data_IF_831919074243
#
_entry.id   IF_831919074243
#
_cell.length_a   1.000
_cell.length_b   1.000
_cell.length_c   1.000
_cell.angle_alpha   90.00
_cell.angle_beta   90.00
_cell.angle_gamma   90.00
#
_symmetry.space_group_name_H-M   'P 1'
#
loop_
_entity.id
_entity.type
_entity.pdbx_description
1 polymer ?
2 non-polymer ?
3 water ?
#
# COMPACT_ATOMS: atom_id res chain seq x y z
N UNK A 113 -5.50 -19.13 4.13
CA UNK A 113 -4.69 -18.75 2.96
C UNK A 113 -4.88 -17.31 2.50
N UNK A 114 -6.05 -16.70 2.85
CA UNK A 114 -6.25 -15.27 2.60
C UNK A 114 -5.17 -14.58 3.44
N UNK A 115 -5.07 -14.88 4.76
CA UNK A 115 -4.09 -14.19 5.61
C UNK A 115 -2.62 -14.49 5.23
N UNK A 116 -2.36 -15.70 4.71
CA UNK A 116 -1.00 -16.09 4.27
C UNK A 116 -0.53 -15.13 3.16
N UNK A 117 -1.37 -14.92 2.14
CA UNK A 117 -1.09 -14.00 1.03
C UNK A 117 -1.00 -12.55 1.51
N UNK A 118 -1.90 -12.14 2.43
CA UNK A 118 -1.83 -10.75 2.93
C UNK A 118 -0.50 -10.42 3.64
N UNK A 119 0.00 -11.36 4.47
CA UNK A 119 1.28 -11.17 5.20
C UNK A 119 2.45 -11.12 4.21
N UNK A 120 2.46 -12.02 3.22
CA UNK A 120 3.53 -12.02 2.20
C UNK A 120 3.48 -10.71 1.41
N UNK A 121 2.26 -10.22 1.10
CA UNK A 121 2.17 -8.98 0.34
C UNK A 121 2.55 -7.74 1.19
N UNK A 122 2.23 -7.75 2.48
CA UNK A 122 2.57 -6.64 3.37
C UNK A 122 4.09 -6.55 3.48
N UNK A 123 4.75 -7.69 3.48
CA UNK A 123 6.21 -7.69 3.53
C UNK A 123 6.81 -7.28 2.18
N UNK A 124 6.47 -7.99 1.09
CA UNK A 124 7.02 -7.71 -0.25
C UNK A 124 6.70 -6.29 -0.73
N UNK A 125 5.44 -5.87 -0.55
CA UNK A 125 4.94 -4.59 -1.04
C UNK A 125 5.16 -3.39 -0.14
N UNK A 126 5.61 -3.59 1.10
CA UNK A 126 5.75 -2.45 2.01
C UNK A 126 6.97 -2.55 2.92
N UNK A 127 6.96 -3.50 3.87
CA UNK A 127 8.04 -3.59 4.88
C UNK A 127 9.44 -3.71 4.26
N UNK A 128 9.58 -4.58 3.23
CA UNK A 128 10.84 -4.82 2.48
C UNK A 128 11.39 -3.50 1.92
N UNK A 129 10.50 -2.56 1.54
CA UNK A 129 10.87 -1.29 0.92
C UNK A 129 11.14 -0.14 1.90
N UNK A 130 10.53 -0.16 3.11
CA UNK A 130 10.73 0.92 4.10
C UNK A 130 11.70 0.56 5.23
N UNK A 131 11.71 -0.71 5.68
CA UNK A 131 12.53 -1.08 6.85
C UNK A 131 14.06 -0.89 6.64
N UNK A 132 14.67 -1.16 5.43
CA UNK A 132 16.13 -0.89 5.28
C UNK A 132 16.52 0.59 5.33
N UNK A 133 15.56 1.51 5.11
CA UNK A 133 15.78 2.95 5.13
C UNK A 133 15.32 3.64 6.44
N UNK A 134 14.65 2.90 7.33
CA UNK A 134 14.06 3.48 8.54
C UNK A 134 15.08 4.02 9.55
N UNK A 135 16.13 3.25 9.87
CA UNK A 135 17.16 3.65 10.84
C UNK A 135 17.72 5.03 10.55
N UNK A 136 18.09 5.30 9.27
CA UNK A 136 18.64 6.58 8.83
C UNK A 136 17.66 7.72 9.02
N UNK A 137 16.36 7.48 8.78
CA UNK A 137 15.31 8.50 8.94
C UNK A 137 15.15 8.87 10.40
N UNK A 138 15.21 7.87 11.29
CA UNK A 138 15.09 8.09 12.73
C UNK A 138 16.32 8.86 13.26
N UNK A 139 17.54 8.45 12.85
CA UNK A 139 18.81 9.10 13.24
C UNK A 139 18.82 10.58 12.79
N UNK A 140 18.37 10.86 11.55
CA UNK A 140 18.26 12.20 10.98
C UNK A 140 17.30 13.05 11.82
N UNK A 141 16.14 12.48 12.20
CA UNK A 141 15.18 13.16 13.05
C UNK A 141 15.79 13.50 14.41
N UNK A 142 16.39 12.50 15.09
CA UNK A 142 17.02 12.65 16.41
C UNK A 142 18.20 13.62 16.42
N UNK A 143 18.91 13.75 15.27
CA UNK A 143 20.05 14.64 15.10
C UNK A 143 19.62 16.10 15.10
N UNK A 144 18.54 16.43 14.37
CA UNK A 144 17.99 17.78 14.30
C UNK A 144 17.42 18.26 15.66
N UNK A 145 16.91 17.32 16.49
CA UNK A 145 16.32 17.60 17.80
C UNK A 145 17.21 17.15 18.96
N UNK A 149 18.48 8.94 24.45
CA UNK A 149 18.01 7.86 25.33
C UNK A 149 16.50 7.67 25.10
N UNK A 150 15.65 8.33 25.93
CA UNK A 150 14.19 8.29 25.82
C UNK A 150 13.69 9.55 25.11
N UNK A 151 14.45 10.65 25.24
CA UNK A 151 14.19 11.93 24.57
C UNK A 151 14.24 11.71 23.07
N UNK A 152 15.25 10.93 22.66
CA UNK A 152 15.45 10.46 21.29
C UNK A 152 14.31 9.49 20.96
N UNK A 153 13.80 9.55 19.73
CA UNK A 153 12.79 8.65 19.19
C UNK A 153 13.47 7.27 19.15
N UNK A 154 12.80 6.24 19.65
CA UNK A 154 13.34 4.89 19.63
C UNK A 154 13.46 4.37 18.18
N UNK A 155 14.36 3.41 17.99
CA UNK A 155 14.54 2.80 16.69
C UNK A 155 13.36 1.83 16.50
N UNK A 156 13.19 1.34 15.27
CA UNK A 156 12.18 0.32 14.91
C UNK A 156 10.77 0.85 14.70
N UNK A 157 10.11 0.29 13.68
CA UNK A 157 8.72 0.59 13.40
C UNK A 157 7.90 -0.34 14.31
N UNK A 158 7.05 0.24 15.13
CA UNK A 158 6.20 -0.53 16.03
C UNK A 158 4.87 -0.75 15.29
N UNK A 159 4.60 -2.02 14.96
CA UNK A 159 3.44 -2.40 14.13
C UNK A 159 2.31 -2.96 14.99
N UNK A 160 1.19 -2.25 15.03
CA UNK A 160 0.05 -2.69 15.82
C UNK A 160 -0.76 -3.76 15.07
N UNK A 161 -1.03 -4.88 15.76
CA UNK A 161 -1.71 -6.05 15.22
C UNK A 161 -2.91 -6.45 16.08
N UNK A 162 -3.99 -5.61 16.06
CA UNK A 162 -5.19 -5.94 16.85
C UNK A 162 -5.83 -7.19 16.25
N UNK A 163 -5.93 -8.29 17.03
CA UNK A 163 -6.50 -9.52 16.49
C UNK A 163 -8.01 -9.41 16.17
N UNK A 164 -8.69 -8.37 16.71
CA UNK A 164 -10.10 -8.12 16.37
C UNK A 164 -10.23 -7.41 14.99
N UNK A 165 -9.06 -7.04 14.36
CA UNK A 165 -9.01 -6.41 13.04
C UNK A 165 -9.60 -4.99 12.99
N UNK A 166 -9.74 -4.37 14.17
CA UNK A 166 -10.20 -2.99 14.28
C UNK A 166 -9.04 -2.05 14.07
N UNK A 167 -9.04 -1.36 12.91
CA UNK A 167 -7.97 -0.45 12.54
C UNK A 167 -8.52 0.99 12.49
N UNK A 168 -8.42 1.77 13.59
CA UNK A 168 -8.89 3.18 13.50
C UNK A 168 -7.85 4.05 12.81
N UNK A 169 -8.25 5.22 12.30
CA UNK A 169 -7.25 6.08 11.64
C UNK A 169 -6.50 6.99 12.59
N UNK A 170 -7.10 7.29 13.76
CA UNK A 170 -6.50 8.17 14.75
C UNK A 170 -6.18 7.37 16.01
N UNK A 171 -4.89 7.35 16.37
CA UNK A 171 -4.37 6.61 17.53
C UNK A 171 -4.74 7.20 18.89
N UNK A 172 -4.78 8.56 19.02
CA UNK A 172 -5.14 9.22 20.29
C UNK A 172 -6.60 8.91 20.68
N UNK A 173 -7.42 8.50 19.69
CA UNK A 173 -8.81 8.09 19.87
C UNK A 173 -8.85 6.70 20.52
N UNK A 174 -7.92 5.79 20.12
CA UNK A 174 -7.82 4.42 20.67
C UNK A 174 -7.35 4.50 22.12
N UNK A 175 -6.39 5.39 22.42
CA UNK A 175 -5.85 5.61 23.77
C UNK A 175 -5.37 7.06 23.88
N UNK A 176 -5.94 7.88 24.80
CA UNK A 176 -5.45 9.27 24.97
C UNK A 176 -3.99 9.35 25.44
N UNK A 177 -3.45 8.26 26.03
CA UNK A 177 -2.03 8.19 26.46
C UNK A 177 -1.06 8.00 25.27
N UNK A 178 -1.58 7.95 24.02
CA UNK A 178 -0.77 7.88 22.80
C UNK A 178 -1.03 9.20 22.12
N UNK A 179 -0.03 10.09 22.10
CA UNK A 179 -0.18 11.43 21.56
C UNK A 179 0.74 11.64 20.37
N UNK A 180 0.18 12.16 19.26
CA UNK A 180 0.98 12.46 18.06
C UNK A 180 2.02 13.55 18.38
N UNK A 181 3.28 13.29 18.06
CA UNK A 181 4.37 14.21 18.26
C UNK A 181 4.74 14.91 16.95
N UNK A 182 5.12 14.13 15.90
CA UNK A 182 5.57 14.67 14.63
C UNK A 182 5.60 13.59 13.55
N UNK A 183 5.69 14.00 12.29
CA UNK A 183 5.87 13.08 11.17
C UNK A 183 7.38 12.92 11.01
N UNK A 184 7.84 11.70 10.72
CA UNK A 184 9.25 11.40 10.46
C UNK A 184 9.60 12.05 9.07
N UNK A 185 10.85 12.37 8.67
CA UNK A 185 11.05 12.89 7.29
C UNK A 185 10.57 11.80 6.30
N UNK A 186 9.78 12.16 5.28
CA UNK A 186 9.26 11.14 4.35
C UNK A 186 10.34 10.48 3.49
N UNK A 187 10.07 9.24 3.09
CA UNK A 187 10.93 8.49 2.19
C UNK A 187 10.21 8.52 0.81
N UNK A 188 10.98 8.67 -0.28
CA UNK A 188 10.42 8.64 -1.64
C UNK A 188 11.19 7.61 -2.46
N UNK A 189 10.49 6.94 -3.40
CA UNK A 189 11.08 5.98 -4.30
C UNK A 189 10.17 5.79 -5.50
N UNK A 190 10.77 5.57 -6.67
CA UNK A 190 9.98 5.27 -7.86
C UNK A 190 9.49 3.84 -7.65
N UNK A 191 8.16 3.68 -7.69
CA UNK A 191 7.54 2.37 -7.42
C UNK A 191 6.45 2.06 -8.40
N UNK A 192 6.63 1.00 -9.19
CA UNK A 192 5.61 0.51 -10.12
C UNK A 192 4.96 1.59 -11.02
N UNK A 193 5.77 2.52 -11.51
CA UNK A 193 5.24 3.59 -12.35
C UNK A 193 4.89 4.86 -11.59
N UNK A 194 4.83 4.78 -10.25
CA UNK A 194 4.58 5.97 -9.45
C UNK A 194 5.93 6.63 -9.20
N UNK A 195 6.19 7.79 -9.84
CA UNK A 195 7.46 8.48 -9.60
C UNK A 195 7.36 9.09 -8.19
N UNK A 196 8.43 8.96 -7.40
CA UNK A 196 8.50 9.48 -6.02
C UNK A 196 7.28 9.08 -5.19
N UNK A 197 6.98 7.78 -5.17
CA UNK A 197 5.93 7.22 -4.31
C UNK A 197 6.40 7.60 -2.90
N UNK A 198 5.53 8.21 -2.11
CA UNK A 198 5.89 8.71 -0.77
C UNK A 198 5.50 7.74 0.36
N UNK A 199 6.46 7.45 1.25
CA UNK A 199 6.26 6.64 2.46
C UNK A 199 6.34 7.62 3.64
N UNK A 200 5.19 7.90 4.25
CA UNK A 200 5.08 8.77 5.42
C UNK A 200 4.91 7.87 6.65
N UNK A 201 5.52 8.26 7.78
CA UNK A 201 5.36 7.54 9.06
C UNK A 201 5.29 8.57 10.19
N UNK A 202 4.56 8.22 11.27
CA UNK A 202 4.28 9.12 12.38
C UNK A 202 4.90 8.70 13.70
N UNK A 203 5.38 9.70 14.46
CA UNK A 203 6.02 9.53 15.75
C UNK A 203 4.99 9.89 16.82
N UNK A 204 4.92 9.04 17.85
CA UNK A 204 4.01 9.20 18.97
C UNK A 204 4.73 9.18 20.31
N UNK A 205 4.19 9.94 21.27
CA UNK A 205 4.65 9.92 22.67
C UNK A 205 3.71 8.97 23.40
N UNK A 206 4.25 8.18 24.33
CA UNK A 206 3.49 7.25 25.15
C UNK A 206 3.55 7.76 26.57
N UNK A 207 2.40 8.12 27.14
CA UNK A 207 2.28 8.65 28.49
C UNK A 207 1.90 7.58 29.49
N UNK A 208 2.38 7.75 30.72
CA UNK A 208 2.08 6.85 31.82
C UNK A 208 1.96 7.75 33.05
N UNK A 209 0.75 7.82 33.64
CA UNK A 209 0.42 8.67 34.80
C UNK A 209 0.86 10.14 34.61
N UNK A 210 0.57 10.67 33.42
CA UNK A 210 0.89 12.05 33.03
C UNK A 210 2.34 12.33 32.62
N UNK A 211 3.18 11.27 32.58
CA UNK A 211 4.61 11.45 32.23
C UNK A 211 4.96 10.75 30.92
N UNK A 212 5.83 11.38 30.12
CA UNK A 212 6.26 10.71 28.88
C UNK A 212 7.17 9.54 29.24
N UNK A 213 6.73 8.33 28.86
CA UNK A 213 7.42 7.08 29.16
C UNK A 213 8.14 6.46 27.94
N UNK A 214 7.81 6.94 26.76
CA UNK A 214 8.41 6.47 25.51
C UNK A 214 8.01 7.29 24.32
N UNK A 215 8.81 7.19 23.24
CA UNK A 215 8.58 7.88 21.96
C UNK A 215 8.96 6.89 20.85
N UNK A 216 8.01 6.59 19.95
CA UNK A 216 8.29 5.63 18.88
C UNK A 216 7.49 5.90 17.60
N UNK A 217 7.92 5.28 16.50
CA UNK A 217 7.25 5.33 15.19
C UNK A 217 6.23 4.18 15.29
N UNK A 218 4.95 4.49 15.08
CA UNK A 218 3.86 3.57 15.31
C UNK A 218 2.80 3.64 14.23
N UNK A 219 2.25 2.47 13.88
CA UNK A 219 1.12 2.37 12.92
C UNK A 219 0.50 0.99 12.98
N UNK A 220 -0.71 0.88 12.42
CA UNK A 220 -1.42 -0.39 12.33
C UNK A 220 -1.03 -1.09 11.02
N UNK A 221 -1.03 -2.42 11.02
CA UNK A 221 -0.85 -3.25 9.82
C UNK A 221 -2.22 -3.19 9.10
N UNK A 222 -2.32 -2.32 8.09
CA UNK A 222 -3.55 -2.08 7.32
C UNK A 222 -4.18 -3.36 6.67
N UNK A 223 -3.44 -4.45 6.32
CA UNK A 223 -4.14 -5.66 5.79
C UNK A 223 -5.13 -6.28 6.79
N UNK A 224 -4.98 -6.03 8.10
CA UNK A 224 -5.95 -6.53 9.08
C UNK A 224 -7.32 -5.90 8.82
N UNK A 225 -7.35 -4.62 8.34
CA UNK A 225 -8.64 -3.99 8.00
C UNK A 225 -9.30 -4.73 6.81
N UNK A 226 -8.48 -5.30 5.89
CA UNK A 226 -9.04 -6.08 4.79
C UNK A 226 -9.80 -7.29 5.34
N UNK A 227 -9.26 -7.96 6.37
CA UNK A 227 -9.94 -9.11 6.97
C UNK A 227 -11.27 -8.66 7.56
N UNK A 228 -11.28 -7.48 8.21
CA UNK A 228 -12.51 -6.92 8.79
C UNK A 228 -13.55 -6.66 7.68
N UNK A 229 -13.17 -5.93 6.64
CA UNK A 229 -14.06 -5.62 5.53
C UNK A 229 -14.56 -6.88 4.81
N UNK A 230 -13.68 -7.87 4.56
CA UNK A 230 -14.12 -9.13 3.93
C UNK A 230 -15.17 -9.87 4.76
N UNK A 231 -15.08 -9.76 6.10
CA UNK A 231 -16.05 -10.39 6.96
C UNK A 231 -17.40 -9.64 6.96
N UNK A 232 -17.41 -8.39 6.49
CA UNK A 232 -18.62 -7.56 6.39
C UNK A 232 -19.36 -7.74 5.06
N UNK A 233 -18.61 -7.94 3.95
CA UNK A 233 -19.18 -8.01 2.60
C UNK A 233 -19.49 -9.39 2.12
N UNK A 234 -20.77 -9.65 1.79
CA UNK A 234 -21.23 -10.96 1.34
C UNK A 234 -20.43 -11.51 0.20
N UNK A 235 -20.08 -10.69 -0.80
CA UNK A 235 -19.34 -11.14 -1.99
C UNK A 235 -17.91 -11.61 -1.71
N UNK A 236 -17.35 -11.29 -0.53
CA UNK A 236 -16.00 -11.74 -0.19
C UNK A 236 -15.94 -13.24 0.19
N UNK A 237 -17.10 -13.84 0.49
CA UNK A 237 -17.20 -15.24 0.91
C UNK A 237 -16.29 -15.54 2.08
N UNK A 238 -16.30 -14.67 3.08
CA UNK A 238 -15.41 -14.75 4.25
C UNK A 238 -16.27 -14.55 5.48
N UNK A 239 -16.32 -15.54 6.37
CA UNK A 239 -17.18 -15.39 7.53
C UNK A 239 -16.49 -14.73 8.70
N UNK A 240 -17.26 -13.96 9.48
CA UNK A 240 -16.77 -13.35 10.73
C UNK A 240 -16.27 -14.44 11.71
N UNK A 241 -16.81 -15.68 11.62
CA UNK A 241 -16.39 -16.80 12.47
C UNK A 241 -14.96 -17.25 12.16
N UNK A 242 -14.46 -16.95 10.93
CA UNK A 242 -13.10 -17.30 10.52
C UNK A 242 -12.10 -16.17 10.67
N UNK A 243 -12.55 -14.98 11.06
CA UNK A 243 -11.69 -13.81 11.07
C UNK A 243 -10.57 -13.88 12.10
N UNK A 244 -10.85 -14.27 13.36
CA UNK A 244 -9.81 -14.33 14.39
C UNK A 244 -8.66 -15.29 14.00
N UNK A 245 -9.00 -16.48 13.48
CA UNK A 245 -8.01 -17.49 13.03
C UNK A 245 -7.12 -16.89 11.92
N UNK A 246 -7.74 -16.17 10.99
CA UNK A 246 -7.04 -15.48 9.90
C UNK A 246 -6.16 -14.36 10.44
N UNK A 247 -6.64 -13.55 11.42
CA UNK A 247 -5.81 -12.50 12.03
C UNK A 247 -4.55 -13.12 12.69
N UNK A 248 -4.74 -14.25 13.42
CA UNK A 248 -3.61 -14.94 14.07
C UNK A 248 -2.63 -15.45 13.02
N UNK A 249 -3.14 -16.03 11.92
CA UNK A 249 -2.32 -16.55 10.84
C UNK A 249 -1.56 -15.41 10.14
N UNK A 250 -2.19 -14.23 9.97
CA UNK A 250 -1.50 -13.06 9.39
C UNK A 250 -0.25 -12.71 10.24
N UNK A 251 -0.45 -12.61 11.56
CA UNK A 251 0.63 -12.29 12.50
C UNK A 251 1.73 -13.35 12.48
N UNK A 252 1.35 -14.64 12.54
CA UNK A 252 2.32 -15.75 12.56
C UNK A 252 3.14 -15.80 11.25
N UNK A 253 2.48 -15.60 10.10
CA UNK A 253 3.17 -15.57 8.81
C UNK A 253 4.15 -14.43 8.77
N UNK A 254 3.73 -13.21 9.21
CA UNK A 254 4.62 -12.05 9.23
C UNK A 254 5.87 -12.34 10.13
N UNK A 255 5.66 -12.93 11.30
CA UNK A 255 6.76 -13.33 12.19
C UNK A 255 7.73 -14.30 11.49
N UNK A 256 7.19 -15.36 10.83
CA UNK A 256 7.97 -16.35 10.07
C UNK A 256 8.81 -15.71 8.96
N UNK A 257 8.21 -14.79 8.17
CA UNK A 257 8.95 -14.11 7.09
C UNK A 257 10.09 -13.27 7.67
N UNK A 258 9.77 -12.47 8.72
CA UNK A 258 10.76 -11.59 9.33
C UNK A 258 11.94 -12.35 9.93
N UNK A 259 11.72 -13.58 10.39
CA UNK A 259 12.77 -14.44 10.94
C UNK A 259 13.85 -14.80 9.86
N UNK A 260 13.53 -14.62 8.57
CA UNK A 260 14.44 -14.86 7.43
C UNK A 260 14.93 -13.59 6.77
N UNK A 261 14.54 -12.42 7.28
CA UNK A 261 14.94 -11.11 6.72
C UNK A 261 15.55 -10.31 7.88
N UNK A 262 16.83 -10.54 8.23
CA UNK A 262 17.42 -9.87 9.43
C UNK A 262 17.33 -8.35 9.49
N UNK A 263 17.61 -7.68 8.36
CA UNK A 263 17.54 -6.21 8.22
C UNK A 263 16.11 -5.72 8.59
N UNK A 264 15.07 -6.39 8.06
CA UNK A 264 13.70 -6.01 8.37
C UNK A 264 13.31 -6.37 9.81
N UNK A 265 13.68 -7.57 10.26
CA UNK A 265 13.36 -8.03 11.62
C UNK A 265 13.90 -7.03 12.71
N UNK A 266 15.16 -6.61 12.60
CA UNK A 266 15.74 -5.69 13.60
C UNK A 266 15.17 -4.27 13.54
N UNK A 267 14.49 -3.93 12.43
CA UNK A 267 13.93 -2.60 12.25
C UNK A 267 12.46 -2.49 12.55
N UNK A 268 11.87 -3.54 13.13
CA UNK A 268 10.46 -3.50 13.48
C UNK A 268 10.13 -4.42 14.66
N UNK A 269 9.00 -4.14 15.29
CA UNK A 269 8.48 -4.91 16.43
C UNK A 269 7.01 -5.16 16.20
N UNK A 270 6.58 -6.41 16.28
CA UNK A 270 5.17 -6.80 16.08
C UNK A 270 4.42 -6.80 17.40
N UNK A 271 3.39 -5.97 17.47
CA UNK A 271 2.55 -5.80 18.66
C UNK A 271 1.15 -6.41 18.44
N UNK A 272 1.04 -7.72 18.71
CA UNK A 272 -0.24 -8.42 18.57
C UNK A 272 -0.97 -8.45 19.92
N UNK A 273 -2.30 -8.25 19.88
CA UNK A 273 -3.12 -8.22 21.12
C UNK A 273 -4.59 -8.46 20.86
N UNK A 274 -5.29 -8.93 21.91
CA UNK A 274 -6.74 -9.11 21.97
C UNK A 274 -7.21 -8.31 23.18
N UNK A 275 -8.33 -7.61 23.04
CA UNK A 275 -8.88 -6.79 24.12
C UNK A 275 -9.82 -7.60 25.01
N UNK A 282 -8.82 -2.00 28.74
CA UNK A 282 -7.60 -2.25 27.96
C UNK A 282 -6.81 -0.97 27.69
N UNK A 283 -5.48 -1.04 27.86
CA UNK A 283 -4.60 0.10 27.61
C UNK A 283 -3.64 -0.20 26.46
N UNK A 284 -3.88 0.43 25.30
CA UNK A 284 -3.01 0.25 24.14
C UNK A 284 -1.60 0.82 24.42
N UNK A 285 -1.51 1.99 25.11
CA UNK A 285 -0.18 2.55 25.47
C UNK A 285 0.63 1.58 26.34
N UNK A 286 -0.02 0.89 27.31
CA UNK A 286 0.69 -0.08 28.16
C UNK A 286 1.19 -1.28 27.36
N UNK A 287 0.42 -1.67 26.33
CA UNK A 287 0.78 -2.77 25.45
C UNK A 287 2.07 -2.39 24.68
N UNK A 288 2.11 -1.16 24.12
CA UNK A 288 3.29 -0.68 23.38
C UNK A 288 4.49 -0.52 24.34
N UNK A 289 4.27 0.11 25.50
CA UNK A 289 5.34 0.33 26.49
C UNK A 289 6.01 -0.97 26.95
N UNK A 290 5.23 -2.05 27.11
CA UNK A 290 5.79 -3.35 27.50
C UNK A 290 6.80 -3.86 26.47
N UNK A 291 6.52 -3.64 25.18
CA UNK A 291 7.43 -4.01 24.11
C UNK A 291 8.63 -3.05 24.07
N UNK A 292 8.40 -1.74 24.25
CA UNK A 292 9.46 -0.72 24.25
C UNK A 292 10.47 -0.94 25.39
N UNK A 293 9.97 -1.35 26.56
CA UNK A 293 10.77 -1.62 27.76
C UNK A 293 11.52 -2.96 27.72
N UNK A 294 11.18 -3.83 26.77
CA UNK A 294 11.83 -5.14 26.62
C UNK A 294 13.29 -5.03 26.13
N UNK A 295 13.62 -3.92 25.45
CA UNK A 295 14.97 -3.66 24.93
C UNK A 295 15.97 -3.29 26.03
N UNK B 113 -7.54 -17.60 -3.90
CA UNK B 113 -7.46 -17.62 -2.44
C UNK B 113 -6.37 -16.68 -2.00
N UNK B 114 -5.07 -16.93 -2.47
CA UNK B 114 -4.03 -15.93 -2.23
C UNK B 114 -4.49 -14.76 -3.11
N UNK B 115 -4.73 -14.97 -4.43
CA UNK B 115 -5.09 -13.82 -5.30
C UNK B 115 -6.44 -13.18 -4.92
N UNK B 116 -7.42 -13.98 -4.44
CA UNK B 116 -8.74 -13.47 -4.01
C UNK B 116 -8.54 -12.41 -2.88
N UNK B 117 -7.76 -12.77 -1.84
CA UNK B 117 -7.42 -11.85 -0.75
C UNK B 117 -6.62 -10.65 -1.21
N UNK B 118 -5.67 -10.86 -2.17
CA UNK B 118 -4.87 -9.72 -2.64
C UNK B 118 -5.73 -8.67 -3.36
N UNK B 119 -6.70 -9.12 -4.19
CA UNK B 119 -7.61 -8.21 -4.93
C UNK B 119 -8.52 -7.47 -3.93
N UNK B 120 -9.08 -8.17 -2.93
CA UNK B 120 -9.91 -7.52 -1.90
C UNK B 120 -9.09 -6.51 -1.12
N UNK B 121 -7.83 -6.82 -0.81
CA UNK B 121 -7.00 -5.89 -0.08
C UNK B 121 -6.56 -4.68 -0.92
N UNK B 122 -6.32 -4.88 -2.22
CA UNK B 122 -5.93 -3.80 -3.12
C UNK B 122 -7.09 -2.81 -3.22
N UNK B 123 -8.30 -3.35 -3.23
CA UNK B 123 -9.48 -2.48 -3.27
C UNK B 123 -9.71 -1.77 -1.92
N UNK B 124 -9.84 -2.53 -0.82
CA UNK B 124 -10.12 -1.98 0.50
C UNK B 124 -9.03 -1.03 0.98
N UNK B 125 -7.77 -1.45 0.80
CA UNK B 125 -6.60 -0.73 1.29
C UNK B 125 -6.04 0.36 0.41
N UNK B 126 -6.53 0.48 -0.83
CA UNK B 126 -5.97 1.47 -1.74
C UNK B 126 -7.00 2.11 -2.65
N UNK B 127 -7.57 1.34 -3.59
CA UNK B 127 -8.49 1.92 -4.60
C UNK B 127 -9.69 2.64 -4.00
N UNK B 128 -10.31 2.04 -2.96
CA UNK B 128 -11.48 2.60 -2.23
C UNK B 128 -11.13 3.99 -1.66
N UNK B 129 -9.87 4.22 -1.29
CA UNK B 129 -9.38 5.44 -0.65
C UNK B 129 -8.91 6.52 -1.63
N UNK B 130 -8.45 6.15 -2.84
CA UNK B 130 -7.96 7.13 -3.83
C UNK B 130 -8.95 7.42 -4.95
N UNK B 131 -9.74 6.43 -5.42
CA UNK B 131 -10.62 6.63 -6.59
C UNK B 131 -11.71 7.69 -6.34
N UNK B 132 -12.37 7.82 -5.15
CA UNK B 132 -13.37 8.89 -4.97
C UNK B 132 -12.79 10.32 -5.01
N UNK B 133 -11.48 10.49 -4.81
CA UNK B 133 -10.80 11.78 -4.83
C UNK B 133 -10.02 12.06 -6.13
N UNK B 134 -9.92 11.06 -7.04
CA UNK B 134 -9.12 11.18 -8.24
C UNK B 134 -9.61 12.25 -9.22
N UNK B 135 -10.93 12.26 -9.55
CA UNK B 135 -11.52 13.21 -10.51
C UNK B 135 -11.12 14.65 -10.23
N UNK B 136 -11.24 15.08 -8.95
CA UNK B 136 -10.90 16.43 -8.51
C UNK B 136 -9.44 16.74 -8.69
N UNK B 137 -8.54 15.76 -8.46
CA UNK B 137 -7.10 15.95 -8.62
C UNK B 137 -6.75 16.13 -10.11
N UNK B 138 -7.40 15.35 -10.99
CA UNK B 138 -7.15 15.45 -12.44
C UNK B 138 -7.64 16.83 -12.94
N UNK B 139 -8.86 17.24 -12.53
CA UNK B 139 -9.45 18.56 -12.89
C UNK B 139 -8.57 19.72 -12.42
N UNK B 140 -7.99 19.64 -11.21
CA UNK B 140 -7.05 20.60 -10.63
C UNK B 140 -5.78 20.67 -11.45
N UNK B 141 -5.23 19.50 -11.83
CA UNK B 141 -4.04 19.45 -12.66
C UNK B 141 -4.32 20.13 -14.01
N UNK B 142 -5.42 19.79 -14.64
CA UNK B 142 -5.81 20.33 -15.95
C UNK B 142 -6.02 21.85 -15.95
N UNK B 143 -6.57 22.39 -14.85
CA UNK B 143 -6.88 23.82 -14.67
C UNK B 143 -5.68 24.68 -14.27
N UNK B 144 -4.75 24.15 -13.44
CA UNK B 144 -3.65 24.94 -12.88
C UNK B 144 -2.22 24.46 -13.11
N UNK B 145 -2.01 23.17 -13.37
CA UNK B 145 -0.65 22.67 -13.48
C UNK B 145 -0.26 22.17 -14.87
N UNK B 146 -1.25 21.73 -15.65
CA UNK B 146 -1.03 21.23 -17.00
C UNK B 146 -0.50 22.37 -17.86
N UNK B 147 0.47 22.06 -18.73
CA UNK B 147 1.01 23.03 -19.68
C UNK B 147 -0.22 23.60 -20.42
N UNK B 148 -0.29 24.93 -20.48
CA UNK B 148 -1.40 25.67 -21.08
C UNK B 148 -1.77 25.21 -22.49
N UNK B 149 -0.78 24.79 -23.27
CA UNK B 149 -0.97 24.45 -24.68
C UNK B 149 -1.30 22.99 -24.93
N UNK B 150 -1.21 22.16 -23.87
CA UNK B 150 -1.43 20.73 -23.93
C UNK B 150 -2.89 20.38 -23.84
N UNK B 151 -3.22 19.18 -24.32
CA UNK B 151 -4.56 18.62 -24.19
C UNK B 151 -4.72 18.15 -22.74
N UNK B 152 -5.97 18.04 -22.30
CA UNK B 152 -6.33 17.63 -20.95
C UNK B 152 -5.89 16.19 -20.67
N UNK B 153 -5.40 15.95 -19.44
CA UNK B 153 -5.08 14.59 -18.95
C UNK B 153 -6.45 13.88 -18.88
N UNK B 154 -6.54 12.65 -19.40
CA UNK B 154 -7.79 11.91 -19.37
C UNK B 154 -8.19 11.58 -17.93
N UNK B 155 -9.48 11.34 -17.71
CA UNK B 155 -9.96 10.93 -16.40
C UNK B 155 -9.57 9.46 -16.21
N UNK B 156 -9.69 8.96 -14.97
CA UNK B 156 -9.49 7.54 -14.58
C UNK B 156 -8.06 7.11 -14.37
N UNK B 157 -7.89 6.22 -13.39
CA UNK B 157 -6.60 5.63 -13.13
C UNK B 157 -6.49 4.40 -14.04
N UNK B 158 -5.46 4.35 -14.86
CA UNK B 158 -5.23 3.23 -15.77
C UNK B 158 -4.32 2.26 -15.03
N UNK B 159 -4.85 1.09 -14.70
CA UNK B 159 -4.14 0.09 -13.88
C UNK B 159 -3.58 -1.04 -14.75
N UNK B 160 -2.25 -1.16 -14.77
CA UNK B 160 -1.59 -2.19 -15.56
C UNK B 160 -1.58 -3.52 -14.81
N UNK B 161 -2.06 -4.57 -15.50
CA UNK B 161 -2.21 -5.92 -14.96
C UNK B 161 -1.48 -6.96 -15.83
N UNK B 162 -0.12 -6.94 -15.81
CA UNK B 162 0.65 -7.91 -16.60
C UNK B 162 0.43 -9.29 -16.00
N UNK B 163 -0.13 -10.23 -16.79
CA UNK B 163 -0.40 -11.57 -16.27
C UNK B 163 0.88 -12.37 -15.98
N UNK B 164 2.04 -11.92 -16.51
CA UNK B 164 3.33 -12.55 -16.17
C UNK B 164 3.85 -12.07 -14.78
N UNK B 165 3.13 -11.10 -14.14
CA UNK B 165 3.45 -10.58 -12.81
C UNK B 165 4.77 -9.79 -12.74
N UNK B 166 5.26 -9.35 -13.90
CA UNK B 166 6.46 -8.54 -14.00
C UNK B 166 6.08 -7.08 -13.78
N UNK B 167 6.51 -6.53 -12.65
CA UNK B 167 6.19 -5.16 -12.27
C UNK B 167 7.49 -4.33 -12.23
N UNK B 168 7.87 -3.65 -13.32
CA UNK B 168 9.10 -2.80 -13.23
C UNK B 168 8.76 -1.47 -12.54
N UNK B 169 9.76 -0.76 -12.01
CA UNK B 169 9.46 0.51 -11.37
C UNK B 169 9.41 1.70 -12.31
N UNK B 170 10.07 1.58 -13.48
CA UNK B 170 10.11 2.64 -14.49
C UNK B 170 9.38 2.18 -15.74
N UNK B 171 8.33 2.92 -16.11
CA UNK B 171 7.48 2.64 -17.28
C UNK B 171 8.15 2.90 -18.63
N UNK B 172 8.98 3.96 -18.75
CA UNK B 172 9.67 4.26 -20.02
C UNK B 172 10.66 3.14 -20.42
N UNK B 173 11.06 2.32 -19.43
CA UNK B 173 11.93 1.16 -19.59
C UNK B 173 11.13 0.02 -20.25
N UNK B 174 9.84 -0.15 -19.85
CA UNK B 174 8.95 -1.17 -20.40
C UNK B 174 8.61 -0.85 -21.86
N UNK B 175 8.38 0.45 -22.15
CA UNK B 175 8.08 0.94 -23.50
C UNK B 175 8.56 2.39 -23.61
N UNK B 176 9.51 2.70 -24.54
CA UNK B 176 9.96 4.10 -24.71
C UNK B 176 8.85 5.05 -25.17
N UNK B 177 7.75 4.50 -25.78
CA UNK B 177 6.59 5.29 -26.20
C UNK B 177 5.69 5.74 -25.01
N UNK B 178 6.07 5.38 -23.77
CA UNK B 178 5.38 5.81 -22.55
C UNK B 178 6.38 6.73 -21.87
N UNK B 179 6.09 8.03 -21.86
CA UNK B 179 6.99 9.04 -21.33
C UNK B 179 6.36 9.76 -20.15
N UNK B 180 7.11 9.85 -19.03
CA UNK B 180 6.66 10.57 -17.84
C UNK B 180 6.48 12.05 -18.15
N UNK B 181 5.31 12.59 -17.82
CA UNK B 181 4.97 13.98 -18.01
C UNK B 181 5.09 14.76 -16.71
N UNK B 182 4.34 14.36 -15.66
CA UNK B 182 4.29 15.06 -14.38
C UNK B 182 3.63 14.22 -13.30
N UNK B 183 3.81 14.61 -12.04
CA UNK B 183 3.11 13.98 -10.92
C UNK B 183 1.81 14.76 -10.75
N UNK B 184 0.72 14.07 -10.46
CA UNK B 184 -0.58 14.67 -10.19
C UNK B 184 -0.46 15.40 -8.79
N UNK B 185 -1.27 16.41 -8.39
CA UNK B 185 -1.13 16.95 -7.01
C UNK B 185 -1.37 15.78 -6.01
N UNK B 186 -0.54 15.63 -4.99
CA UNK B 186 -0.72 14.49 -4.06
C UNK B 186 -1.96 14.59 -3.20
N UNK B 187 -2.49 13.43 -2.81
CA UNK B 187 -3.62 13.32 -1.91
C UNK B 187 -3.02 12.92 -0.54
N UNK B 188 -3.55 13.50 0.55
CA UNK B 188 -3.14 13.15 1.91
C UNK B 188 -4.38 12.79 2.73
N UNK B 189 -4.22 11.83 3.66
CA UNK B 189 -5.28 11.40 4.54
C UNK B 189 -4.66 10.72 5.75
N UNK B 190 -5.27 10.90 6.92
CA UNK B 190 -4.83 10.17 8.12
C UNK B 190 -5.27 8.74 7.90
N UNK B 191 -4.31 7.81 7.95
CA UNK B 191 -4.59 6.41 7.68
C UNK B 191 -3.88 5.49 8.66
N UNK B 192 -4.64 4.77 9.48
CA UNK B 192 -4.12 3.75 10.40
C UNK B 192 -2.94 4.25 11.28
N UNK B 193 -3.05 5.49 11.78
CA UNK B 193 -2.00 6.08 12.61
C UNK B 193 -0.96 6.86 11.85
N UNK B 194 -0.97 6.77 10.51
CA UNK B 194 -0.05 7.57 9.71
C UNK B 194 -0.76 8.89 9.47
N UNK B 195 -0.28 9.99 10.11
CA UNK B 195 -0.90 11.30 9.86
C UNK B 195 -0.47 11.74 8.46
N UNK B 196 -1.42 12.25 7.66
CA UNK B 196 -1.17 12.72 6.30
C UNK B 196 -0.40 11.66 5.46
N UNK B 197 -0.92 10.43 5.45
CA UNK B 197 -0.39 9.36 4.60
C UNK B 197 -0.53 9.94 3.18
N UNK B 198 0.54 9.91 2.41
CA UNK B 198 0.55 10.52 1.07
C UNK B 198 0.30 9.50 -0.08
N UNK B 199 -0.63 9.83 -0.97
CA UNK B 199 -0.94 9.07 -2.18
C UNK B 199 -0.45 9.89 -3.36
N UNK B 200 0.63 9.43 -3.99
CA UNK B 200 1.18 10.08 -5.17
C UNK B 200 0.82 9.24 -6.41
N UNK B 201 0.53 9.91 -7.54
CA UNK B 201 0.23 9.21 -8.81
C UNK B 201 0.89 10.01 -9.95
N UNK B 202 1.28 9.30 -11.02
CA UNK B 202 2.04 9.85 -12.14
C UNK B 202 1.29 9.86 -13.46
N UNK B 203 1.50 10.96 -14.23
CA UNK B 203 0.88 11.21 -15.52
C UNK B 203 1.91 10.89 -16.59
N UNK B 204 1.45 10.16 -17.62
CA UNK B 204 2.29 9.73 -18.74
C UNK B 204 1.68 10.14 -20.07
N UNK B 205 2.57 10.43 -21.04
CA UNK B 205 2.20 10.69 -22.43
C UNK B 205 2.39 9.35 -23.16
N UNK B 206 1.44 8.99 -24.03
CA UNK B 206 1.54 7.80 -24.86
C UNK B 206 1.81 8.27 -26.28
N UNK B 207 2.98 7.89 -26.82
CA UNK B 207 3.43 8.27 -28.16
C UNK B 207 3.10 7.21 -29.19
N UNK B 208 2.76 7.65 -30.39
CA UNK B 208 2.45 6.80 -31.54
C UNK B 208 3.05 7.51 -32.75
N UNK B 209 4.03 6.86 -33.40
CA UNK B 209 4.79 7.39 -34.56
C UNK B 209 5.42 8.77 -34.24
N UNK B 210 6.04 8.84 -33.06
CA UNK B 210 6.72 10.02 -32.56
C UNK B 210 5.87 11.13 -31.96
N UNK B 211 4.53 11.11 -32.15
CA UNK B 211 3.68 12.19 -31.63
C UNK B 211 2.72 11.75 -30.49
N UNK B 212 2.23 12.72 -29.68
CA UNK B 212 1.30 12.51 -28.55
C UNK B 212 -0.03 11.94 -29.02
N UNK B 213 -0.38 10.73 -28.54
CA UNK B 213 -1.66 10.11 -28.87
C UNK B 213 -2.63 10.08 -27.69
N UNK B 214 -2.09 10.23 -26.48
CA UNK B 214 -2.87 10.21 -25.26
C UNK B 214 -2.07 10.62 -24.04
N UNK B 215 -2.76 11.02 -22.98
CA UNK B 215 -2.17 11.44 -21.70
C UNK B 215 -3.07 10.87 -20.59
N UNK B 216 -2.50 10.07 -19.69
CA UNK B 216 -3.29 9.45 -18.62
C UNK B 216 -2.47 9.17 -17.36
N UNK B 217 -3.19 8.92 -16.25
CA UNK B 217 -2.61 8.55 -14.95
C UNK B 217 -2.46 7.02 -15.04
N UNK B 218 -1.25 6.51 -14.84
CA UNK B 218 -0.92 5.13 -15.07
C UNK B 218 -0.01 4.54 -14.00
N UNK B 219 -0.27 3.27 -13.64
CA UNK B 219 0.57 2.54 -12.69
C UNK B 219 0.25 1.05 -12.74
N UNK B 220 1.16 0.22 -12.21
CA UNK B 220 0.97 -1.22 -12.09
C UNK B 220 0.24 -1.54 -10.77
N UNK B 221 -0.55 -2.60 -10.78
CA UNK B 221 -1.19 -3.16 -9.57
C UNK B 221 -0.06 -3.92 -8.85
N UNK B 222 0.55 -3.26 -7.84
CA UNK B 222 1.69 -3.81 -7.06
C UNK B 222 1.45 -5.24 -6.43
N UNK B 223 0.20 -5.66 -6.07
CA UNK B 223 0.04 -7.03 -5.54
C UNK B 223 0.47 -8.12 -6.54
N UNK B 224 0.49 -7.82 -7.86
CA UNK B 224 0.97 -8.81 -8.84
C UNK B 224 2.43 -9.15 -8.57
N UNK B 225 3.22 -8.16 -8.10
CA UNK B 225 4.63 -8.45 -7.75
C UNK B 225 4.72 -9.42 -6.56
N UNK B 226 3.72 -9.37 -5.64
CA UNK B 226 3.71 -10.33 -4.54
C UNK B 226 3.58 -11.77 -5.08
N UNK B 227 2.73 -11.97 -6.10
CA UNK B 227 2.57 -13.30 -6.69
C UNK B 227 3.90 -13.75 -7.28
N UNK B 228 4.60 -12.84 -7.95
CA UNK B 228 5.91 -13.16 -8.54
C UNK B 228 6.89 -13.57 -7.42
N UNK B 229 6.99 -12.75 -6.34
CA UNK B 229 7.92 -13.04 -5.24
C UNK B 229 7.60 -14.38 -4.58
N UNK B 230 6.29 -14.62 -4.28
CA UNK B 230 5.88 -15.87 -3.64
C UNK B 230 6.25 -17.12 -4.44
N UNK B 231 6.11 -17.05 -5.75
CA UNK B 231 6.46 -18.14 -6.67
C UNK B 231 7.98 -18.45 -6.64
N UNK B 232 8.81 -17.51 -6.14
CA UNK B 232 10.28 -17.67 -6.07
C UNK B 232 10.76 -18.18 -4.71
N UNK B 233 10.09 -17.77 -3.60
CA UNK B 233 10.52 -18.13 -2.26
C UNK B 233 9.92 -19.43 -1.78
N UNK B 234 10.79 -20.38 -1.40
CA UNK B 234 10.35 -21.69 -0.94
C UNK B 234 9.37 -21.62 0.23
N UNK B 235 9.59 -20.70 1.18
CA UNK B 235 8.74 -20.59 2.38
C UNK B 235 7.32 -20.09 2.09
N UNK B 236 7.09 -19.53 0.89
CA UNK B 236 5.76 -19.03 0.55
C UNK B 236 4.78 -20.16 0.21
N UNK B 237 5.28 -21.37 -0.04
CA UNK B 237 4.46 -22.52 -0.40
C UNK B 237 3.56 -22.21 -1.60
N UNK B 238 4.14 -21.58 -2.62
CA UNK B 238 3.43 -21.13 -3.81
C UNK B 238 4.26 -21.58 -4.99
N UNK B 239 3.76 -22.63 -5.70
CA UNK B 239 4.52 -23.23 -6.80
C UNK B 239 4.77 -22.26 -7.93
N UNK B 240 5.95 -22.37 -8.54
CA UNK B 240 6.34 -21.56 -9.69
C UNK B 240 5.25 -21.50 -10.79
N UNK B 241 4.63 -22.66 -11.11
CA UNK B 241 3.65 -22.82 -12.19
C UNK B 241 2.24 -22.30 -11.84
N UNK B 242 2.02 -21.88 -10.58
CA UNK B 242 0.71 -21.36 -10.13
C UNK B 242 0.48 -19.89 -10.43
N UNK B 243 1.54 -19.15 -10.83
CA UNK B 243 1.52 -17.70 -11.03
C UNK B 243 0.47 -17.17 -11.99
N UNK B 244 0.38 -17.75 -13.20
CA UNK B 244 -0.56 -17.28 -14.20
C UNK B 244 -2.03 -17.39 -13.75
N UNK B 245 -2.40 -18.54 -13.18
CA UNK B 245 -3.78 -18.80 -12.70
C UNK B 245 -4.15 -17.81 -11.60
N UNK B 246 -3.19 -17.55 -10.68
CA UNK B 246 -3.40 -16.58 -9.59
C UNK B 246 -3.49 -15.16 -10.15
N UNK B 247 -2.64 -14.79 -11.14
CA UNK B 247 -2.71 -13.47 -11.77
C UNK B 247 -4.11 -13.27 -12.42
N UNK B 248 -4.62 -14.31 -13.13
CA UNK B 248 -5.94 -14.22 -13.76
C UNK B 248 -7.03 -14.06 -12.69
N UNK B 249 -6.93 -14.81 -11.59
CA UNK B 249 -7.88 -14.73 -10.48
C UNK B 249 -7.85 -13.34 -9.82
N UNK B 250 -6.64 -12.75 -9.68
CA UNK B 250 -6.50 -11.40 -9.11
C UNK B 250 -7.30 -10.39 -9.97
N UNK B 251 -7.10 -10.45 -11.29
CA UNK B 251 -7.79 -9.57 -12.23
C UNK B 251 -9.31 -9.79 -12.21
N UNK B 252 -9.76 -11.05 -12.24
CA UNK B 252 -11.20 -11.36 -12.23
C UNK B 252 -11.88 -10.89 -10.93
N UNK B 253 -11.22 -11.13 -9.79
CA UNK B 253 -11.74 -10.67 -8.49
C UNK B 253 -11.83 -9.16 -8.46
N UNK B 254 -10.79 -8.46 -8.93
CA UNK B 254 -10.81 -7.00 -8.93
C UNK B 254 -11.95 -6.46 -9.82
N UNK B 255 -12.15 -7.08 -11.00
CA UNK B 255 -13.26 -6.72 -11.90
C UNK B 255 -14.63 -6.92 -11.18
N UNK B 256 -14.82 -8.09 -10.51
CA UNK B 256 -16.04 -8.40 -9.75
C UNK B 256 -16.31 -7.38 -8.65
N UNK B 257 -15.28 -6.99 -7.87
CA UNK B 257 -15.46 -6.00 -6.78
C UNK B 257 -15.88 -4.64 -7.37
N UNK B 258 -15.15 -4.21 -8.42
CA UNK B 258 -15.42 -2.92 -9.04
C UNK B 258 -16.83 -2.81 -9.64
N UNK B 259 -17.39 -3.94 -10.10
CA UNK B 259 -18.76 -4.00 -10.65
C UNK B 259 -19.82 -3.65 -9.57
N UNK B 260 -19.45 -3.71 -8.27
CA UNK B 260 -20.32 -3.35 -7.13
C UNK B 260 -19.97 -2.01 -6.49
N UNK B 261 -18.96 -1.29 -7.01
CA UNK B 261 -18.50 -0.01 -6.48
C UNK B 261 -18.57 1.00 -7.65
N UNK B 262 -19.82 1.53 -7.93
CA UNK B 262 -20.04 2.44 -9.09
C UNK B 262 -19.01 3.53 -9.35
N UNK B 263 -18.79 4.41 -8.36
CA UNK B 263 -17.83 5.51 -8.44
C UNK B 263 -16.46 5.00 -8.81
N UNK B 264 -15.96 3.98 -8.03
CA UNK B 264 -14.66 3.37 -8.25
C UNK B 264 -14.49 2.80 -9.66
N UNK B 265 -15.46 1.99 -10.13
CA UNK B 265 -15.43 1.41 -11.48
C UNK B 265 -15.31 2.50 -12.57
N UNK B 266 -15.97 3.65 -12.37
CA UNK B 266 -15.93 4.77 -13.33
C UNK B 266 -14.67 5.62 -13.19
N UNK B 267 -13.87 5.39 -12.13
CA UNK B 267 -12.65 6.14 -11.90
C UNK B 267 -11.39 5.35 -12.22
N UNK B 268 -11.57 4.16 -12.80
CA UNK B 268 -10.42 3.36 -13.19
C UNK B 268 -10.71 2.44 -14.37
N UNK B 269 -9.64 1.96 -14.99
CA UNK B 269 -9.73 1.05 -16.12
C UNK B 269 -8.68 -0.03 -15.90
N UNK B 270 -9.08 -1.30 -15.99
CA UNK B 270 -8.15 -2.43 -15.81
C UNK B 270 -7.56 -2.86 -17.15
N UNK B 271 -6.23 -2.85 -17.24
CA UNK B 271 -5.50 -3.22 -18.46
C UNK B 271 -4.75 -4.52 -18.23
N UNK B 272 -5.42 -5.65 -18.46
CA UNK B 272 -4.83 -6.98 -18.29
C UNK B 272 -4.26 -7.47 -19.63
N UNK B 273 -3.06 -8.06 -19.60
CA UNK B 273 -2.40 -8.51 -20.85
C UNK B 273 -1.34 -9.58 -20.61
N UNK B 274 -1.10 -10.37 -21.68
CA UNK B 274 -0.05 -11.37 -21.79
C UNK B 274 0.79 -10.98 -23.00
N UNK B 275 2.10 -11.10 -22.90
CA UNK B 275 3.03 -10.76 -23.98
C UNK B 275 3.25 -11.94 -24.92
N UNK B 282 5.89 -6.86 -28.53
CA UNK B 282 4.75 -6.34 -27.77
C UNK B 282 4.87 -4.85 -27.49
N UNK B 283 3.76 -4.11 -27.66
CA UNK B 283 3.74 -2.68 -27.40
C UNK B 283 2.80 -2.34 -26.24
N UNK B 284 3.38 -1.99 -25.08
CA UNK B 284 2.59 -1.62 -23.91
C UNK B 284 1.80 -0.32 -24.18
N UNK B 285 2.41 0.68 -24.86
CA UNK B 285 1.70 1.92 -25.20
C UNK B 285 0.47 1.65 -26.06
N UNK B 286 0.55 0.72 -27.04
CA UNK B 286 -0.60 0.36 -27.88
C UNK B 286 -1.70 -0.32 -27.09
N UNK B 287 -1.31 -1.10 -26.07
CA UNK B 287 -2.26 -1.76 -25.18
C UNK B 287 -3.05 -0.70 -24.40
N UNK B 288 -2.34 0.31 -23.85
CA UNK B 288 -2.99 1.40 -23.09
C UNK B 288 -3.86 2.25 -24.03
N UNK B 289 -3.31 2.64 -25.19
CA UNK B 289 -4.05 3.46 -26.17
C UNK B 289 -5.36 2.83 -26.62
N UNK B 290 -5.38 1.51 -26.82
CA UNK B 290 -6.60 0.80 -27.21
C UNK B 290 -7.71 0.98 -26.17
N UNK B 291 -7.35 0.96 -24.87
CA UNK B 291 -8.30 1.19 -23.79
C UNK B 291 -8.69 2.66 -23.73
N UNK B 292 -7.72 3.60 -23.84
CA UNK B 292 -7.96 5.04 -23.81
C UNK B 292 -8.95 5.45 -24.91
N UNK B 293 -8.75 4.91 -26.13
CA UNK B 293 -9.57 5.20 -27.32
C UNK B 293 -10.97 4.58 -27.31
N UNK B 294 -11.22 3.56 -26.44
CA UNK B 294 -12.52 2.89 -26.33
C UNK B 294 -13.58 3.82 -25.70
N UNK B 295 -13.11 4.85 -24.97
CA UNK B 295 -13.92 5.87 -24.31
C UNK B 295 -14.10 7.07 -25.25
X LIG C 1 2.05 -0.52 -3.55
X LIG C 1 2.33 0.64 -3.76
X LIG C 1 3.40 1.21 -3.28
X LIG C 1 1.45 1.56 -4.55
X LIG C 1 -0.01 1.38 -4.24
X LIG C 1 -0.31 1.47 -2.76
X LIG C 1 0.03 2.46 -2.11
X LIG C 1 -1.03 0.35 -2.15
X LIG C 1 -1.28 -1.11 -3.08
X LIG C 1 -1.50 0.23 -0.89
X LIG C 1 -2.08 -1.06 -0.58
X LIG C 1 -2.01 -1.90 -1.71
X LIG C 1 -2.46 -3.21 -1.65
X LIG C 1 -2.61 -1.57 0.61
X LIG C 1 -3.04 -2.89 0.67
X LIG C 1 -3.50 -3.50 1.80
X LIG C 1 -3.51 -2.74 2.99
X LIG C 1 -2.96 -3.72 -0.47
X LIG C 1 -3.38 -5.01 -0.27
X LIG C 1 -2.58 -6.07 -0.80
X LIG C 1 -2.22 -6.98 0.35
X LIG C 1 -1.31 -6.34 1.37
X LIG C 1 -0.09 -5.97 0.70
X LIG C 1 0.30 -4.66 0.74
X LIG C 1 0.85 -4.18 -0.46
X LIG C 1 0.86 -5.07 -1.50
X LIG C 1 1.31 -4.60 -2.76
X LIG C 1 1.30 -2.88 -0.53
X LIG C 1 1.21 -2.05 0.58
X LIG C 1 0.65 -2.51 1.78
X LIG C 1 0.21 -3.83 1.85
X LIG C 1 1.71 -0.38 0.63
X LIG C 1 1.18 -0.26 2.29
X LIG C 1 0.66 -1.43 2.75
X LIG C 1 1.36 1.03 2.97
X LIG C 1 1.83 1.98 2.37
X LIG C 1 0.99 1.10 4.42
X LIG C 1 -0.07 2.14 4.70
X LIG C 1 -1.33 1.90 3.91
X LIG C 1 -1.85 0.81 3.83
X LIG C 1 -1.76 2.97 3.29
X LIG C 1 1.63 1.44 -5.61
X LIG C 1 1.76 2.58 -4.32
X LIG C 1 -0.61 2.08 -4.83
X LIG C 1 -0.35 0.40 -4.60
X LIG C 1 -1.47 1.01 -0.14
X LIG C 1 -2.44 -3.84 -2.54
X LIG C 1 -2.67 -0.90 1.46
X LIG C 1 -4.02 -3.29 3.78
X LIG C 1 -3.95 -1.75 2.89
X LIG C 1 -2.45 -2.63 3.23
X LIG C 1 -3.11 -6.61 -1.59
X LIG C 1 -1.68 -5.65 -1.24
X LIG C 1 -3.11 -7.32 0.87
X LIG C 1 -1.80 -7.90 -0.03
X LIG C 1 -1.17 -6.99 2.24
X LIG C 1 -1.67 -5.38 1.73
X LIG C 1 1.20 -5.46 -3.40
X LIG C 1 2.36 -4.33 -2.69
X LIG C 1 0.76 -3.75 -3.17
X LIG C 1 1.72 -2.49 -1.46
X LIG C 1 -0.21 -4.20 2.78
X LIG C 1 0.28 -1.58 3.76
X LIG C 1 0.63 0.11 4.73
X LIG C 1 1.83 1.27 5.08
X LIG C 1 0.28 3.14 4.47
X LIG C 1 -0.28 2.18 5.76
X LIG D 1 -1.84 0.79 3.82
X LIG D 1 -1.37 1.90 4.03
X LIG D 1 -1.89 3.00 3.56
X LIG D 1 -0.13 2.10 4.82
X LIG D 1 0.94 1.06 4.51
X LIG D 1 1.22 0.97 3.04
X LIG D 1 1.55 1.96 2.39
X LIG D 1 1.13 -0.36 2.42
X LIG D 1 0.45 -1.69 3.34
X LIG D 1 1.44 -0.74 1.16
X LIG D 1 1.14 -2.10 0.84
X LIG D 1 0.59 -2.74 1.97
X LIG D 1 0.17 -4.06 1.91
X LIG D 1 1.25 -2.84 -0.34
X LIG D 1 0.81 -4.15 -0.41
X LIG D 1 0.82 -4.91 -1.54
X LIG D 1 1.28 -4.31 -2.75
X LIG D 1 0.26 -4.77 0.72
X LIG D 1 -0.18 -6.05 0.53
X LIG D 1 -1.45 -6.43 1.06
X LIG D 1 -2.29 -6.93 -0.09
X LIG D 1 -2.64 -5.88 -1.11
X LIG D 1 -3.39 -4.85 -0.45
X LIG D 1 -2.93 -3.58 -0.48
X LIG D 1 -3.07 -2.85 0.72
X LIG D 1 -3.61 -3.55 1.76
X LIG D 1 -3.70 -2.91 3.01
X LIG D 1 -2.65 -1.54 0.79
X LIG D 1 -2.09 -0.93 -0.32
X LIG D 1 -1.92 -1.63 -1.52
X LIG D 1 -2.36 -2.96 -1.59
X LIG D 1 -1.49 0.70 -0.37
X LIG D 1 -0.99 0.49 -2.02
X LIG D 1 -1.28 -0.77 -2.49
X LIG D 1 -0.36 1.62 -2.69
X LIG D 1 -0.15 2.68 -2.09
X LIG D 1 -0.02 1.46 -4.15
X LIG D 1 1.45 1.65 -4.43
X LIG D 1 2.32 0.70 -3.64
X LIG D 1 2.08 -0.48 -3.57
X LIG D 1 3.31 1.28 -3.04
X LIG D 1 -0.34 2.12 5.90
X LIG D 1 0.24 3.10 4.61
X LIG D 1 1.83 1.27 5.10
X LIG D 1 0.62 0.10 4.87
X LIG D 1 1.89 -0.09 0.40
X LIG D 1 -0.24 -4.55 2.80
X LIG D 1 1.71 -2.34 -1.21
X LIG D 1 1.36 -5.06 -3.54
X LIG D 1 2.22 -3.78 -2.65
X LIG D 1 0.49 -3.60 -2.97
X LIG D 1 -1.35 -7.17 1.85
X LIG D 1 -1.93 -5.55 1.50
X LIG D 1 -1.79 -7.74 -0.60
X LIG D 1 -3.18 -7.42 0.30
X LIG D 1 -3.13 -6.31 -1.99
X LIG D 1 -1.77 -5.32 -1.47
X LIG D 1 -4.12 -3.67 3.67
X LIG D 1 -4.38 -2.07 2.95
X LIG D 1 -2.74 -2.57 3.42
X LIG D 1 -2.76 -0.97 1.72
X LIG D 1 -2.24 -3.52 -2.52
X LIG D 1 -1.06 -1.11 -3.50
X LIG D 1 -0.32 0.46 -4.46
X LIG D 1 -0.60 2.10 -4.81
X LIG D 1 1.77 2.67 -4.20
X LIG D 1 1.62 1.55 -5.50
#
# INVERSE_FOLDING_TARGET
>A
MAHHHHHHGSDSEVNQEAKPEVKPEVKPETHINLKVSDGSSEIFFKIKKTTPLRRLMEAFAKRQGKEMDSLTFLYDGIEIQADQTPEDLDMEDNDIIEAHREQIGGENLYFQSVAHGLAWSYYIGYLRLILPELQARIRTYNQHYNNLLRGAVSQRLYILLPLDCGVPDNLSMADPNIRFLDKLPQQTADRAGIKDRVYSNSIYELLENGQRAGTCVLEYATPLQTLFAMSQYSQAGFSREDRLEQAKLFCQTLEDILADAPESQNNCRLIAYQEPADDSSFSLSQEVLRHLRQEEKEEV
>B
MAHHHHHHGSDSEVNQEAKPEVKPEVKPETHINLKVSDGSSEIFFKIKKTTPLRRLMEAFAKRQGKEMDSLTFLYDGIEIQADQTPEDLDMEDNDIIEAHREQIGGENLYFQSVAHGLAWSYYIGYLRLILPELQARIRTYNQHYNNLLRGAVSQRLYILLPLDCGVPDNLSMADPNIRFLDKLPQQTADRAGIKDRVYSNSIYELLENGQRAGTCVLEYATPLQTLFAMSQYSQAGFSREDRLEQAKLFCQTLEDILADAPESQNNCRLIAYQEPADDSSFSLSQEVLRHLRQEEKEEV
>C hetero
1 QB1 O7 C23 O8 C22 C21 C20 O6 C19 S1 C24 C25 C18 C17 C26 C27 O9 C28 C O C1 C2 C3 O1 C4 C15 O5 C16 C14 C13 C6 C5 S C8 C7 C9 O2 C10 C11 C12 O3 O4 H20 H21 H19 H18 H23 H17 H24 H25 H26 H27 H H1 H3 H2 H5 H4 H14 H15 H16 H13 H6 H7 H9 H8 H11 H10
>D hetero
1 QB1 O7 C23 O8 C22 C21 C20 O6 C19 S1 C24 C25 C18 C17 C26 C27 O9 C28 C O C1 C2 C3 O1 C4 C15 O5 C16 C14 C13 C6 C5 S C8 C7 C9 O2 C10 C11 C12 O3 O4 H20 H21 H19 H18 H23 H17 H24 H25 H26 H27 H H1 H3 H2 H5 H4 H14 H15 H16 H13 H6 H7 H9 H8 H11 H10
#
